data_IF_709602818196
#
_entry.id   IF_709602818196
#
_cell.length_a   1.000
_cell.length_b   1.000
_cell.length_c   1.000
_cell.angle_alpha   90.00
_cell.angle_beta   90.00
_cell.angle_gamma   90.00
#
_symmetry.space_group_name_H-M   'P 1'
#
loop_
_entity.id
_entity.type
_entity.pdbx_description
1 polymer ?
#
# COMPACT_ATOMS: atom_id res chain seq x y z
N UNK A 1 -0.36 9.54 15.40
CA UNK A 1 0.03 7.74 14.24
C UNK A 1 1.53 8.22 14.79
N UNK A 2 2.66 7.11 14.74
CA UNK A 2 3.73 6.34 14.33
C UNK A 2 4.16 5.68 13.38
N UNK A 3 5.57 6.15 12.62
CA UNK A 3 5.89 5.63 11.92
C UNK A 3 7.78 5.06 11.64
N UNK A 4 7.61 4.10 11.05
CA UNK A 4 9.26 4.30 10.63
C UNK A 4 9.64 3.43 9.46
N UNK A 5 10.67 4.31 9.15
CA UNK A 5 11.08 3.70 7.63
C UNK A 5 12.54 3.14 7.43
N UNK A 6 12.82 2.60 7.31
CA UNK A 6 14.22 2.16 6.84
C UNK A 6 14.59 1.42 5.62
N UNK A 7 15.48 2.25 4.98
CA UNK A 7 16.31 1.96 3.39
C UNK A 7 17.34 1.47 3.47
N UNK A 8 17.54 0.08 3.21
CA UNK A 8 18.66 -0.83 2.98
C UNK A 8 19.36 -0.32 1.45
N UNK A 9 20.46 -0.22 1.72
CA UNK A 9 21.46 -0.79 0.73
C UNK A 9 20.95 -2.05 -0.38
N UNK A 10 20.92 -1.93 -1.95
CA UNK A 10 20.27 -2.59 -2.59
C UNK A 10 18.57 -1.95 -3.35
N UNK A 11 18.41 -0.54 -2.77
CA UNK A 11 17.05 -0.22 -3.32
C UNK A 11 15.85 -0.78 -2.67
N UNK A 12 15.99 -1.55 -1.78
CA UNK A 12 14.49 -2.07 -0.39
C UNK A 12 14.26 -0.79 0.82
N UNK A 13 13.09 -0.21 0.71
CA UNK A 13 12.83 0.22 2.11
C UNK A 13 11.58 -0.30 2.63
N UNK A 14 11.94 -0.58 3.72
CA UNK A 14 11.00 -0.86 4.78
C UNK A 14 9.86 -0.01 5.44
N UNK A 15 8.99 -0.01 5.37
CA UNK A 15 8.22 0.87 6.18
C UNK A 15 7.08 0.33 7.22
N UNK A 16 7.23 0.84 8.13
CA UNK A 16 6.04 0.54 9.25
C UNK A 16 5.14 1.58 9.37
N UNK A 17 3.92 1.47 9.82
CA UNK A 17 3.27 2.43 10.57
C UNK A 17 2.10 1.45 11.15
N UNK A 18 2.09 2.62 12.90
CA UNK A 18 0.77 2.72 13.66
C UNK A 18 0.13 3.81 14.09
N UNK A 19 -0.83 3.92 13.37
CA UNK A 19 -2.46 4.51 13.55
C UNK A 19 -3.23 4.04 14.94
N UNK A 20 -3.26 4.85 15.94
CA UNK A 20 -4.26 4.85 17.17
C UNK A 20 -5.24 6.26 16.76
N UNK A 21 -6.77 6.16 16.71
CA UNK A 21 -7.61 6.88 16.51
C UNK A 21 -8.44 6.40 17.34
N UNK A 22 -8.63 7.94 18.30
CA UNK A 22 -9.24 7.73 19.73
C UNK A 22 -10.90 7.80 19.16
N UNK A 23 -10.97 8.36 18.20
CA UNK A 23 -12.96 8.66 18.44
C UNK A 23 -13.23 7.32 17.63
N UNK A 24 -12.81 6.34 16.76
CA UNK A 24 -12.96 4.74 16.66
C UNK A 24 -12.96 3.53 17.66
N UNK A 25 -12.01 4.06 18.53
CA UNK A 25 -11.04 3.28 19.46
C UNK A 25 -10.59 1.67 18.50
N UNK A 26 -10.13 2.37 17.25
CA UNK A 26 -9.52 1.02 16.64
C UNK A 26 -8.09 1.97 16.29
N UNK A 27 -6.85 0.82 16.58
CA UNK A 27 -5.93 0.67 16.16
C UNK A 27 -5.38 -0.23 15.26
N UNK A 28 -4.81 0.52 14.18
CA UNK A 28 -4.51 0.58 12.61
C UNK A 28 -2.46 0.04 12.77
N UNK A 29 -2.57 -1.20 11.99
CA UNK A 29 -1.03 -1.21 11.82
C UNK A 29 -0.31 -1.74 10.51
N UNK A 30 0.16 -0.83 9.80
CA UNK A 30 0.60 -1.04 8.10
C UNK A 30 2.13 -1.39 8.08
N UNK A 31 2.30 -2.44 6.83
CA UNK A 31 3.73 -2.44 7.43
C UNK A 31 4.00 -2.27 5.18
N UNK A 32 4.82 -1.92 5.00
CA UNK A 32 5.28 -1.90 3.33
C UNK A 32 6.38 -2.33 3.01
N UNK A 33 6.50 -2.71 2.37
CA UNK A 33 8.43 -2.70 1.41
C UNK A 33 7.60 -2.11 -0.13
N UNK A 34 8.78 -1.25 -0.54
CA UNK A 34 9.33 -0.84 -1.26
C UNK A 34 10.49 -1.12 -2.10
N UNK A 35 10.57 -1.70 -3.62
CA UNK A 35 12.05 -2.21 -4.16
C UNK A 35 11.83 -1.56 -5.45
N UNK A 36 12.95 -1.07 -5.70
CA UNK A 36 13.58 -0.26 -6.71
C UNK A 36 14.72 -1.38 -7.68
N UNK A 37 13.92 -1.34 -8.56
CA UNK A 37 14.32 -2.85 -9.27
C UNK A 37 15.59 -1.77 -10.23
N UNK A 38 14.96 -0.73 -10.53
CA UNK A 38 16.00 0.13 -11.73
C UNK A 38 15.55 1.31 -11.30
N UNK A 39 16.73 2.30 -11.75
CA UNK A 39 16.17 3.62 -11.92
C UNK A 39 15.63 4.37 -12.77
N UNK A 40 13.98 3.90 -12.30
CA UNK A 40 12.93 4.05 -12.70
C UNK A 40 11.70 3.03 -12.71
N UNK A 41 12.34 1.83 -12.04
CA UNK A 41 11.16 0.94 -11.85
C UNK A 41 11.23 0.44 -10.16
N UNK A 42 9.79 0.94 -9.51
CA UNK A 42 10.10 0.33 -7.98
C UNK A 42 8.96 -0.23 -7.82
N UNK A 43 8.68 -1.60 -7.32
CA UNK A 43 7.41 -2.54 -6.83
C UNK A 43 7.25 -2.44 -5.58
N UNK A 44 5.92 -2.07 -5.44
CA UNK A 44 5.47 -1.88 -3.92
C UNK A 44 4.86 -2.75 -3.49
N UNK A 45 4.87 -3.60 -2.30
CA UNK A 45 3.61 -4.02 -1.42
C UNK A 45 3.41 -3.67 -0.43
N UNK A 46 2.73 -4.03 0.20
CA UNK A 46 1.86 -3.67 1.76
C UNK A 46 1.46 -4.68 2.04
N UNK A 47 0.59 -4.49 3.88
CA UNK A 47 0.02 -5.37 4.59
C UNK A 47 -0.77 -4.40 6.03
N UNK A 48 -2.02 -3.69 5.29
CA UNK A 48 -2.75 -3.05 6.54
C UNK A 48 -3.37 -4.04 7.34
N UNK A 49 -3.54 -4.27 8.58
CA UNK A 49 -4.51 -5.09 9.70
C UNK A 49 -5.56 -3.89 9.66
N UNK A 50 -5.13 -2.77 9.60
CA UNK A 50 -6.16 -1.67 9.79
C UNK A 50 -7.64 -1.72 8.75
N UNK A 51 -7.48 -2.33 7.90
CA UNK A 51 -8.17 -2.34 6.08
C UNK A 51 -9.26 -3.11 6.34
N UNK A 52 -8.98 -4.32 7.62
CA UNK A 52 -10.07 -5.18 8.19
C UNK A 52 -11.32 -4.08 8.64
N UNK A 53 -10.45 -3.00 9.16
CA UNK A 53 -11.43 -2.37 9.93
C UNK A 53 -12.35 -1.09 8.85
N UNK A 54 -11.71 -0.56 7.75
CA UNK A 54 -12.20 0.32 6.77
C UNK A 54 -13.28 -0.65 6.09
N UNK A 55 -13.95 -1.79 6.47
CA UNK A 55 -15.06 -2.20 6.21
C UNK A 55 -15.84 -2.83 7.50
N UNK A 56 -16.14 -2.00 7.95
CA UNK A 56 -17.31 -2.17 8.93
C UNK A 56 -18.86 -1.90 8.28
N UNK A 57 -18.93 -3.42 7.62
CA UNK A 57 -20.27 -3.72 6.72
C UNK A 57 -19.89 -4.94 6.08
N UNK A 58 -20.05 -5.94 6.34
CA UNK A 58 -20.09 -7.45 5.77
C UNK A 58 -19.23 -8.18 6.52
N UNK A 59 -19.46 -9.94 7.27
CA UNK A 59 -19.19 -10.78 7.99
C UNK A 59 -19.04 -11.25 6.50
N UNK A 60 -17.51 -12.42 6.92
CA UNK A 60 -17.96 -13.27 5.69
C UNK A 60 -17.63 -13.77 4.46
N UNK A 61 -16.03 -13.11 3.87
CA UNK A 61 -15.71 -13.29 2.89
C UNK A 61 -14.38 -13.61 2.58
N UNK A 62 -13.32 -14.47 2.63
CA UNK A 62 -11.71 -14.78 2.35
C UNK A 62 -10.99 -14.41 3.37
N UNK A 63 -10.37 -15.29 4.41
CA UNK A 63 -9.47 -15.24 5.90
C UNK A 63 -8.36 -14.84 5.88
N UNK A 64 -8.23 -14.19 4.61
CA UNK A 64 -6.65 -13.59 4.81
C UNK A 64 -6.15 -13.14 3.86
N UNK A 65 -6.94 -12.28 3.09
CA UNK A 65 -6.03 -10.99 2.39
C UNK A 65 -6.53 -9.36 2.33
N UNK A 66 -7.34 -9.86 3.01
CA UNK A 66 -8.28 -8.05 3.27
C UNK A 66 -6.74 -7.63 4.23
N UNK A 67 -6.64 -6.30 3.50
CA UNK A 67 -5.78 -5.14 3.55
C UNK A 67 -4.35 -5.33 2.82
N UNK A 68 -4.37 -6.38 1.89
CA UNK A 68 -3.51 -6.46 1.68
C UNK A 68 -3.09 -5.27 0.14
N UNK A 69 -1.79 -4.80 -0.52
CA UNK A 69 -2.04 -4.18 -1.07
C UNK A 69 -0.77 -4.36 -1.98
N UNK A 70 -0.50 -4.56 -3.00
CA UNK A 70 0.27 -3.94 -4.57
C UNK A 70 0.41 -3.20 -5.00
N UNK A 71 1.95 -2.99 -5.94
CA UNK A 71 1.99 -1.51 -6.74
C UNK A 71 3.15 -1.51 -7.54
N UNK A 72 3.14 -0.42 -8.21
CA UNK A 72 4.25 -0.55 -9.55
C UNK A 72 4.55 0.79 -10.11
N UNK A 73 5.78 1.34 -9.88
CA UNK A 73 5.62 2.62 -10.06
C UNK A 73 6.97 2.35 -10.86
N UNK A 74 6.91 3.08 -12.35
CA UNK A 74 7.88 3.20 -13.52
C UNK A 74 8.05 4.56 -13.90
N UNK A 75 9.12 5.30 -14.03
CA UNK A 75 9.18 6.60 -14.40
C UNK A 75 10.22 6.75 -15.72
N UNK A 76 10.18 6.99 -16.51
CA UNK A 76 10.81 6.99 -18.35
C UNK A 76 11.19 8.50 -18.07
N UNK A 77 12.28 9.27 -18.35
CA UNK A 77 12.45 10.25 -17.68
C UNK A 77 11.68 11.43 -17.42
N UNK A 78 10.72 12.21 -17.99
CA UNK A 78 10.07 13.08 -18.16
C UNK A 78 8.38 12.98 -17.53
N UNK A 79 7.96 11.35 -18.33
CA UNK A 79 6.50 10.17 -17.99
C UNK A 79 6.95 9.50 -16.48
N UNK A 80 5.50 9.64 -16.18
CA UNK A 80 5.04 8.59 -14.49
C UNK A 80 4.37 7.59 -14.97
N UNK A 81 4.37 6.49 -14.36
CA UNK A 81 3.45 5.82 -14.44
C UNK A 81 3.39 4.90 -13.40
N UNK A 82 1.98 5.25 -11.96
CA UNK A 82 2.04 4.36 -10.65
C UNK A 82 1.03 3.76 -11.31
N UNK A 83 0.35 2.28 -10.77
CA UNK A 83 -0.27 1.42 -10.54
C UNK A 83 -0.39 1.23 -9.62
N UNK A 84 -1.37 0.50 -8.55
CA UNK A 84 -1.94 0.63 -7.71
C UNK A 84 -2.98 -0.33 -7.59
N UNK A 85 -2.97 -1.70 -6.82
CA UNK A 85 -3.56 -2.61 -6.49
C UNK A 85 -4.27 -2.87 -4.89
N UNK A 86 -5.22 -2.89 -4.62
CA UNK A 86 -5.86 -2.76 -3.35
C UNK A 86 -7.33 -4.08 -3.12
N UNK A 87 -7.51 -4.94 -2.86
CA UNK A 87 -8.25 -5.69 -2.66
C UNK A 87 -8.85 -5.20 -1.63
N UNK A 88 -10.19 -5.21 -1.39
CA UNK A 88 -10.94 -4.70 -0.59
C UNK A 88 -12.02 -5.18 -0.26
N UNK A 89 -12.13 -6.91 -0.23
CA UNK A 89 -12.91 -7.72 0.55
C UNK A 89 -14.37 -8.41 -0.50
N UNK A 90 -15.15 -7.57 -0.13
CA UNK A 90 -16.31 -7.93 -0.75
C UNK A 90 -17.11 -6.33 -1.45
N UNK A 91 -16.69 -5.74 -1.24
CA UNK A 91 -16.11 -4.33 -2.05
C UNK A 91 -15.61 -4.19 -3.37
N UNK A 92 -14.92 -5.66 -4.06
CA UNK A 92 -14.12 -5.58 -4.81
C UNK A 92 -12.92 -5.11 -4.78
N UNK A 93 -12.27 -5.18 -6.05
CA UNK A 93 -10.46 -5.21 -6.20
C UNK A 93 -10.63 -3.72 -6.79
N UNK A 94 -9.80 -2.49 -6.10
CA UNK A 94 -9.56 -1.16 -6.60
C UNK A 94 -8.64 -1.23 -7.27
N UNK A 95 -8.34 -1.07 -8.34
CA UNK A 95 -7.36 -0.91 -9.49
C UNK A 95 -6.91 0.78 -9.66
N UNK A 96 -6.20 1.66 -9.38
CA UNK A 96 -5.56 2.87 -9.49
C UNK A 96 -4.60 2.59 -10.30
N UNK A 97 -5.02 3.38 -11.39
CA UNK A 97 -3.56 3.83 -12.61
C UNK A 97 -4.12 5.18 -12.43
N UNK A 98 -2.39 5.45 -13.01
CA UNK A 98 -2.00 7.17 -12.25
C UNK A 98 -1.22 7.76 -13.56
N UNK A 99 -1.19 8.63 -14.32
CA UNK A 99 0.04 8.71 -15.45
C UNK A 99 0.22 10.35 -14.95
N UNK A 100 1.29 10.84 -15.61
CA UNK A 100 1.65 11.93 -14.73
C UNK A 100 3.25 12.41 -16.21
N UNK A 101 2.83 13.25 -16.81
CA UNK A 101 4.07 13.83 -17.63
C UNK A 101 4.51 15.22 -17.53
N UNK A 102 5.62 15.67 -17.55
CA UNK A 102 5.99 16.41 -16.62
C UNK A 102 6.65 17.37 -17.86
N UNK A 103 6.54 19.03 -19.10
CA UNK A 103 6.89 19.31 -19.71
C UNK A 103 7.99 19.98 -19.39
#
# INVERSE_FOLDING_TARGET
>A
SAGAAARLPAGLTLAVDWRWRPNANKAELGIGTEYAVLAGVALRAGYATGGAAVGRGGAAGAPGFAGLGAGLGMRIGRMGLDYAFTPFGELGNVQRLSLGARW
#
